data_IF_836984145070
#
_entry.id   IF_836984145070
#
_cell.length_a   1.000
_cell.length_b   1.000
_cell.length_c   1.000
_cell.angle_alpha   90.00
_cell.angle_beta   90.00
_cell.angle_gamma   90.00
#
_symmetry.space_group_name_H-M   'P 1'
#
loop_
_entity.id
_entity.type
_entity.pdbx_description
1 polymer ?
#
# COMPACT_ATOMS: atom_id res chain seq x y z
N UNK A 1 -14.94 -3.00 18.20
CA UNK A 1 -15.71 -1.94 18.09
C UNK A 1 -14.94 -1.17 17.07
N UNK A 2 -14.33 -0.72 15.43
CA UNK A 2 -13.79 -0.16 14.82
C UNK A 2 -13.56 1.64 15.14
N UNK A 3 -12.34 1.52 15.10
CA UNK A 3 -12.75 2.84 15.43
C UNK A 3 -12.48 3.94 14.20
N UNK A 4 -12.69 5.48 13.73
CA UNK A 4 -12.55 5.83 12.97
C UNK A 4 -11.52 7.20 13.35
N UNK A 5 -11.08 7.04 14.35
CA UNK A 5 -9.87 7.76 14.58
C UNK A 5 -8.47 7.66 14.58
N UNK A 6 -7.67 8.60 13.57
CA UNK A 6 -6.01 7.82 13.47
C UNK A 6 -5.73 7.09 14.87
N UNK A 7 -4.41 6.09 14.67
CA UNK A 7 -3.86 5.70 15.61
C UNK A 7 -3.58 6.10 16.18
N UNK A 8 -2.25 7.23 15.72
CA UNK A 8 -1.43 8.11 16.67
C UNK A 8 -1.26 9.35 15.55
N UNK A 9 -1.18 10.35 16.73
CA UNK A 9 -0.20 11.86 15.62
C UNK A 9 1.00 11.47 15.18
N UNK A 10 0.90 12.25 13.86
CA UNK A 10 1.73 12.06 12.75
C UNK A 10 2.27 13.16 13.21
N UNK A 11 3.95 12.87 12.97
CA UNK A 11 5.50 13.43 12.72
C UNK A 11 5.52 13.65 11.02
N UNK A 12 6.24 14.54 10.83
CA UNK A 12 6.67 15.36 10.25
C UNK A 12 8.71 14.99 9.87
N UNK A 13 8.97 14.76 8.69
CA UNK A 13 10.53 15.10 8.29
C UNK A 13 10.74 15.42 6.97
N UNK A 14 11.72 16.42 6.59
CA UNK A 14 12.06 16.88 5.35
C UNK A 14 12.62 15.83 4.52
N UNK A 15 12.01 15.62 3.30
CA UNK A 15 12.82 14.93 2.33
C UNK A 15 12.61 15.41 0.71
N UNK A 16 13.47 15.88 -0.18
CA UNK A 16 14.09 16.45 -1.13
C UNK A 16 12.82 18.22 -0.75
N UNK A 17 12.73 18.43 0.00
CA UNK A 17 12.28 19.86 0.22
C UNK A 17 10.84 19.91 0.06
N UNK A 18 10.36 18.68 0.36
CA UNK A 18 8.95 18.33 1.24
C UNK A 18 8.88 18.18 2.35
N UNK A 19 7.82 18.24 3.15
CA UNK A 19 7.48 17.23 4.64
C UNK A 19 6.70 16.00 4.15
N UNK A 20 7.46 15.06 4.63
CA UNK A 20 6.64 13.67 4.51
C UNK A 20 6.28 13.43 6.16
N UNK A 21 4.60 13.26 6.03
CA UNK A 21 4.05 12.36 7.35
C UNK A 21 4.34 11.29 7.41
N UNK A 22 4.21 10.90 8.58
CA UNK A 22 4.72 9.43 9.37
C UNK A 22 3.58 9.17 10.71
N UNK A 23 3.71 8.20 11.07
CA UNK A 23 3.54 7.28 12.19
C UNK A 23 5.49 7.14 12.80
N UNK A 24 5.13 7.10 14.06
CA UNK A 24 6.42 6.41 14.38
C UNK A 24 5.92 6.40 16.17
N UNK A 25 5.74 5.33 16.41
CA UNK A 25 5.35 4.66 17.83
C UNK A 25 6.00 3.45 18.30
N UNK A 26 6.20 3.62 20.02
CA UNK A 26 7.11 2.26 20.68
C UNK A 26 8.13 2.09 20.31
N UNK A 27 9.10 0.51 20.42
CA UNK A 27 10.50 1.18 20.65
C UNK A 27 10.34 -0.36 20.07
N UNK A 28 11.96 -0.75 19.91
CA UNK A 28 12.62 -1.62 19.62
C UNK A 28 12.86 -2.01 17.87
N UNK A 29 12.97 -3.43 16.98
CA UNK A 29 12.85 -3.46 16.00
C UNK A 29 11.64 -3.11 15.20
N UNK A 30 11.69 -2.75 14.24
CA UNK A 30 10.59 -2.20 13.35
C UNK A 30 9.82 -2.97 12.67
N UNK A 31 8.63 -1.90 13.10
CA UNK A 31 6.99 -3.37 11.77
C UNK A 31 6.77 -1.52 10.83
N UNK A 32 7.18 -2.24 9.91
CA UNK A 32 6.64 -0.40 9.00
C UNK A 32 5.11 -1.19 8.21
N UNK A 33 4.46 -0.20 8.21
CA UNK A 33 3.54 -0.41 7.58
C UNK A 33 2.97 0.37 6.36
N UNK A 34 3.32 0.23 5.04
CA UNK A 34 2.69 0.85 4.22
C UNK A 34 1.76 0.68 3.06
N UNK A 35 0.63 1.97 3.07
CA UNK A 35 -0.61 1.80 2.19
C UNK A 35 0.02 2.16 0.85
N UNK A 36 -0.69 1.70 0.08
CA UNK A 36 -0.81 2.45 -1.26
C UNK A 36 -1.76 3.91 -1.99
N UNK A 37 -2.83 3.52 -3.40
CA UNK A 37 -3.60 4.18 -3.45
C UNK A 37 -5.62 3.68 -2.92
N UNK A 38 -6.12 5.27 -2.95
CA UNK A 38 -5.45 6.49 -2.31
C UNK A 38 -5.91 6.35 -1.13
N UNK A 39 -5.15 5.69 -0.37
CA UNK A 39 -5.18 5.94 1.38
C UNK A 39 -3.97 6.64 1.77
N UNK A 40 -3.99 6.64 3.11
CA UNK A 40 -2.89 7.22 4.04
C UNK A 40 -2.34 6.09 4.97
N UNK A 41 -1.53 6.63 6.07
CA UNK A 41 -1.26 5.03 7.39
C UNK A 41 -2.70 5.09 8.05
N UNK A 42 -3.41 6.08 7.82
CA UNK A 42 -5.55 6.17 8.47
C UNK A 42 -5.49 4.57 8.01
N UNK A 43 -5.30 3.94 6.84
CA UNK A 43 -5.75 2.77 6.64
C UNK A 43 -5.20 1.54 7.65
N UNK A 44 -4.31 1.95 8.18
CA UNK A 44 -3.73 1.10 9.33
C UNK A 44 -4.38 1.20 10.87
N UNK A 45 -4.83 2.23 11.07
CA UNK A 45 -5.65 2.49 12.20
C UNK A 45 -5.98 1.35 13.21
N UNK A 46 -6.91 0.99 12.60
CA UNK A 46 -7.58 -0.51 13.44
C UNK A 46 -6.31 -2.11 12.97
N UNK A 47 -5.46 -2.00 12.49
CA UNK A 47 -4.56 -2.98 13.19
C UNK A 47 -3.50 -2.86 13.43
N UNK A 48 -2.57 -1.72 13.60
CA UNK A 48 -1.48 -1.26 14.25
C UNK A 48 -1.58 -1.62 15.96
N UNK A 49 -2.35 -1.38 16.45
CA UNK A 49 -3.12 -1.78 17.82
C UNK A 49 -2.91 -2.71 18.39
N UNK A 50 -2.75 -3.68 17.34
CA UNK A 50 -2.28 -5.85 18.06
C UNK A 50 -1.08 -5.52 18.01
N UNK A 51 -0.12 -4.44 17.13
CA UNK A 51 1.01 -4.81 17.34
C UNK A 51 1.74 -4.02 18.51
N UNK A 52 1.04 -3.26 19.16
CA UNK A 52 1.90 -2.85 20.07
C UNK A 52 2.36 -3.39 20.90
N UNK A 53 4.13 -2.93 21.75
CA UNK A 53 4.57 -3.68 22.62
C UNK A 53 5.21 -4.52 22.39
N UNK A 54 5.15 -4.56 20.87
CA UNK A 54 5.93 -5.92 20.41
C UNK A 54 7.01 -5.38 18.90
N UNK A 55 6.79 -4.00 19.17
CA UNK A 55 8.01 -3.71 18.09
C UNK A 55 7.36 -1.71 18.05
N UNK A 56 8.70 -1.38 17.10
CA UNK A 56 8.45 0.00 17.09
C UNK A 56 7.51 0.16 15.67
N UNK A 57 6.61 0.50 15.46
CA UNK A 57 5.48 0.70 14.43
C UNK A 57 5.61 2.07 13.82
N UNK A 58 6.27 1.93 12.49
CA UNK A 58 6.24 3.01 11.22
C UNK A 58 5.01 2.72 10.36
N UNK A 59 4.55 4.08 9.71
CA UNK A 59 3.46 4.38 8.87
C UNK A 59 3.68 5.57 8.16
N UNK A 60 4.24 5.51 7.08
CA UNK A 60 4.66 6.63 6.37
C UNK A 60 3.39 6.91 5.30
N UNK A 61 2.67 8.34 5.45
CA UNK A 61 2.24 8.67 4.18
C UNK A 61 2.81 8.74 2.77
N UNK A 62 2.62 8.61 1.85
CA UNK A 62 3.43 8.55 0.45
C UNK A 62 2.72 10.16 -0.27
N UNK A 63 4.30 10.92 -0.64
CA UNK A 63 4.00 11.80 -1.32
C UNK A 63 2.90 12.30 -1.90
N UNK A 64 2.10 13.92 -1.25
CA UNK A 64 0.86 13.83 -2.29
C UNK A 64 -0.23 13.04 -1.71
N UNK A 65 0.07 12.46 -0.64
CA UNK A 65 -1.28 11.77 -0.11
C UNK A 65 -1.14 11.71 1.64
N UNK A 66 -2.64 11.62 2.35
CA UNK A 66 -2.59 11.53 3.87
C UNK A 66 -1.89 13.31 4.12
N UNK A 67 -1.01 13.14 5.12
CA UNK A 67 -0.42 14.54 5.52
C UNK A 67 1.17 15.17 4.88
N UNK A 68 1.05 13.92 4.00
CA UNK A 68 2.36 14.54 3.22
C UNK A 68 2.43 15.74 2.00
N UNK A 69 3.34 16.71 2.18
CA UNK A 69 2.87 17.56 1.35
C UNK A 69 2.45 17.34 -0.32
N UNK A 70 2.08 17.98 -1.06
CA UNK A 70 1.59 17.82 -2.41
C UNK A 70 3.01 18.43 -2.86
N UNK A 71 3.16 18.30 -4.48
CA UNK A 71 4.54 18.26 -4.86
C UNK A 71 3.46 20.02 -5.94
N UNK A 72 4.77 20.77 -5.59
CA UNK A 72 4.75 22.26 -6.30
C UNK A 72 4.62 21.73 -7.80
N UNK A 73 4.29 22.56 -8.67
CA UNK A 73 4.36 22.43 -10.19
C UNK A 73 3.81 20.98 -10.68
N UNK A 74 2.53 20.11 -10.38
CA UNK A 74 2.20 18.98 -10.32
C UNK A 74 1.55 18.76 -11.56
N UNK A 75 1.94 18.05 -12.72
CA UNK A 75 1.20 17.41 -14.60
C UNK A 75 1.42 16.49 -14.22
N UNK A 76 0.63 15.64 -15.34
CA UNK A 76 0.67 14.30 -15.66
C UNK A 76 1.97 13.85 -15.37
N UNK A 77 3.04 14.19 -15.50
CA UNK A 77 4.65 13.61 -15.43
C UNK A 77 5.08 13.14 -13.80
N UNK A 78 4.30 13.93 -12.81
CA UNK A 78 4.47 13.76 -11.45
C UNK A 78 3.28 12.76 -11.09
N UNK A 79 4.22 12.25 -9.95
CA UNK A 79 3.52 11.07 -8.81
C UNK A 79 4.01 9.43 -9.35
N UNK A 80 5.03 9.67 -9.93
CA UNK A 80 5.61 8.42 -10.87
C UNK A 80 5.86 7.41 -9.71
N UNK A 81 5.80 6.19 -10.16
CA UNK A 81 6.80 5.06 -9.27
C UNK A 81 7.75 5.67 -8.34
N UNK A 82 8.99 5.78 -10.12
CA UNK A 82 10.30 6.64 -9.52
C UNK A 82 9.91 7.71 -8.67
N UNK A 83 9.21 8.41 -8.27
CA UNK A 83 9.22 9.72 -7.93
C UNK A 83 8.85 9.29 -6.15
N UNK A 84 6.99 8.63 -6.06
CA UNK A 84 6.92 7.87 -5.21
C UNK A 84 8.05 7.19 -3.93
N UNK A 85 8.66 5.93 -4.96
CA UNK A 85 9.71 5.61 -4.34
C UNK A 85 11.04 6.59 -3.70
N UNK A 86 11.38 7.41 -3.88
CA UNK A 86 12.52 7.85 -3.72
C UNK A 86 12.30 8.80 -2.72
N UNK A 87 11.03 10.05 -2.57
CA UNK A 87 10.59 10.14 -1.42
C UNK A 87 10.34 9.50 -0.20
N UNK A 88 9.76 8.18 -0.48
CA UNK A 88 9.40 7.10 0.36
C UNK A 88 10.95 6.52 1.10
N UNK A 89 11.66 6.17 -0.24
CA UNK A 89 12.78 5.45 0.78
C UNK A 89 13.82 6.60 1.53
N UNK A 90 13.53 7.58 0.91
CA UNK A 90 14.49 8.61 2.22
C UNK A 90 14.04 9.30 3.03
N UNK A 91 12.74 8.78 3.39
CA UNK A 91 12.30 9.30 4.76
C UNK A 91 12.59 7.78 5.34
N UNK A 92 12.49 6.32 4.71
CA UNK A 92 12.76 5.08 5.22
C UNK A 92 14.43 4.93 5.67
N UNK A 93 15.10 5.50 4.94
CA UNK A 93 16.78 5.90 5.40
C UNK A 93 16.74 7.04 6.22
N UNK A 94 16.23 8.18 6.44
CA UNK A 94 16.18 8.96 7.45
C UNK A 94 15.44 8.93 9.00
N UNK A 95 14.57 7.37 9.23
CA UNK A 95 13.65 7.03 10.10
C UNK A 95 15.04 6.00 10.80
N UNK A 96 15.64 5.49 10.30
CA UNK A 96 16.84 4.44 10.81
C UNK A 96 15.75 3.52 11.42
N UNK A 97 15.23 2.79 10.49
CA UNK A 97 14.78 1.51 10.87
C UNK A 97 14.74 0.23 11.14
N UNK A 98 16.53 0.42 11.34
CA UNK A 98 17.07 -1.08 11.77
C UNK A 98 17.46 -2.18 11.15
N UNK A 99 17.59 -2.91 11.15
CA UNK A 99 18.08 -4.55 10.27
C UNK A 99 17.07 -5.82 10.84
N UNK A 100 16.31 -5.24 11.51
CA UNK A 100 14.93 -6.67 11.71
C UNK A 100 13.75 -6.06 11.34
N UNK A 101 13.85 -5.64 10.01
CA UNK A 101 12.44 -4.79 9.72
C UNK A 101 11.29 -6.36 9.43
N UNK A 102 10.47 -5.51 9.95
CA UNK A 102 9.20 -6.58 9.26
C UNK A 102 8.26 -5.55 8.55
N UNK A 103 7.96 -5.97 7.59
CA UNK A 103 7.33 -5.25 6.29
C UNK A 103 5.48 -5.36 6.40
N UNK A 104 4.33 -4.71 6.64
CA UNK A 104 2.98 -4.98 6.54
C UNK A 104 2.82 -3.88 5.59
N UNK A 105 1.81 -4.67 3.95
CA UNK A 105 1.77 -4.11 2.72
C UNK A 105 0.58 -4.37 2.19
N UNK A 106 0.87 -3.09 1.74
CA UNK A 106 -1.14 -3.23 0.47
C UNK A 106 -0.51 -2.63 -0.44
N UNK A 107 -1.26 -2.95 -1.53
CA UNK A 107 -1.70 -2.06 -2.80
C UNK A 107 -0.53 -1.67 -3.76
N UNK A 108 -0.06 -0.26 -3.90
CA UNK A 108 1.23 0.29 -4.38
C UNK A 108 2.63 0.00 -3.48
N UNK A 109 1.94 0.03 -2.17
CA UNK A 109 2.75 0.33 -0.65
C UNK A 109 3.76 -1.40 -0.66
N UNK A 110 2.89 -2.09 -1.57
CA UNK A 110 3.36 -3.59 -1.59
C UNK A 110 4.59 -3.41 -3.00
N UNK A 111 4.08 -2.66 -3.57
CA UNK A 111 5.40 -3.20 -5.13
C UNK A 111 7.06 -2.29 -4.41
N UNK A 112 6.84 -0.61 -3.63
CA UNK A 112 7.55 -0.28 -3.35
C UNK A 112 8.67 -0.92 -2.32
N UNK A 113 7.50 -1.64 -0.95
CA UNK A 113 8.01 -2.09 -0.12
C UNK A 113 9.27 -3.52 -0.40
N UNK A 114 8.39 -4.52 -1.50
CA UNK A 114 9.11 -5.37 -2.40
C UNK A 114 10.20 -4.95 -3.09
N UNK A 115 10.43 -4.07 -3.75
CA UNK A 115 11.76 -3.76 -4.30
C UNK A 115 12.88 -3.12 -2.89
N UNK A 116 11.77 -2.00 -2.26
CA UNK A 116 13.27 -2.13 -1.00
C UNK A 116 13.82 -2.88 -0.50
N UNK A 117 13.22 -4.11 -0.14
CA UNK A 117 12.99 -5.48 0.01
C UNK A 117 14.39 -6.28 -0.44
N UNK A 118 14.33 -6.54 -1.72
CA UNK A 118 14.93 -6.92 -2.64
C UNK A 118 16.37 -6.49 -2.55
N UNK A 119 16.59 -4.81 -2.19
CA UNK A 119 18.04 -4.39 -2.38
C UNK A 119 18.34 -4.14 -1.12
N UNK A 120 17.77 -4.64 0.09
CA UNK A 120 18.10 -4.69 1.78
C UNK A 120 17.57 -5.78 2.40
N UNK A 121 17.41 -7.30 1.25
CA UNK A 121 17.16 -8.41 2.38
C UNK A 121 17.86 -8.70 3.32
N UNK A 122 18.86 -8.24 3.59
CA UNK A 122 19.85 -8.68 4.88
C UNK A 122 19.25 -7.73 6.35
N UNK A 123 18.24 -7.16 6.05
CA UNK A 123 17.74 -5.81 6.90
C UNK A 123 16.38 -6.52 7.32
N UNK A 124 15.60 -7.45 6.11
CA UNK A 124 14.34 -7.56 6.32
C UNK A 124 14.27 -9.61 7.24
N UNK A 125 13.21 -8.90 8.71
CA UNK A 125 12.80 -10.31 9.01
C UNK A 125 11.67 -11.01 8.32
N UNK A 126 10.64 -10.32 7.52
CA UNK A 126 9.18 -11.03 7.72
C UNK A 126 8.84 -9.86 6.27
N UNK A 127 8.08 -10.70 6.07
CA UNK A 127 7.15 -9.61 5.22
C UNK A 127 5.27 -10.13 5.06
N UNK A 128 4.19 -9.34 5.59
CA UNK A 128 3.00 -9.37 5.01
C UNK A 128 2.65 -8.99 4.50
N UNK A 129 1.67 -9.51 3.96
CA UNK A 129 1.21 -8.69 2.35
C UNK A 129 -0.28 -9.23 2.10
N UNK A 130 -0.56 -7.87 1.73
CA UNK A 130 -2.56 -8.38 1.23
C UNK A 130 -2.65 -7.31 0.30
N UNK A 131 -3.64 -8.06 -0.91
CA UNK A 131 -4.23 -7.39 -2.36
C UNK A 131 -2.66 -6.07 -2.92
N UNK A 132 -2.09 -7.53 -2.88
CA UNK A 132 -0.47 -6.56 -3.39
C UNK A 132 -0.36 -6.77 -4.87
N UNK A 133 0.55 -5.91 -5.74
CA UNK A 133 1.16 -5.94 -6.66
C UNK A 133 2.21 -6.65 -6.60
N UNK A 134 2.01 -8.08 -7.31
CA UNK A 134 3.12 -9.16 -7.28
C UNK A 134 3.81 -9.94 -8.48
N UNK A 135 3.29 -9.12 -9.73
CA UNK A 135 3.35 -9.19 -10.97
C UNK A 135 3.12 -8.81 -11.87
N UNK A 136 4.16 -8.43 -13.00
CA UNK A 136 3.15 -7.71 -13.95
C UNK A 136 2.02 -8.09 -14.84
N UNK A 137 0.89 -7.78 -15.32
CA UNK A 137 -0.05 -8.14 -15.70
C UNK A 137 -0.91 -7.76 -17.01
N UNK A 138 -1.83 -8.36 -17.98
CA UNK A 138 -2.37 -8.06 -18.82
C UNK A 138 -3.63 -7.82 -18.11
N UNK A 139 -4.86 -6.98 -19.36
CA UNK A 139 -6.34 -6.51 -19.18
C UNK A 139 -6.83 -7.75 -18.67
N UNK A 140 -6.07 -8.94 -19.02
CA UNK A 140 -7.46 -10.24 -18.87
C UNK A 140 -7.30 -10.87 -17.75
N UNK A 141 -5.76 -10.09 -17.03
CA UNK A 141 -5.87 -10.92 -15.44
C UNK A 141 -6.19 -9.50 -14.47
N UNK A 142 -6.99 -8.74 -14.98
CA UNK A 142 -7.31 -7.25 -14.96
C UNK A 142 -9.19 -7.85 -13.80
N UNK A 143 -9.55 -7.27 -12.53
CA UNK A 143 -11.05 -7.76 -12.42
C UNK A 143 -11.85 -7.36 -13.93
N UNK A 144 -12.73 -8.03 -14.41
CA UNK A 144 -13.54 -7.79 -15.22
C UNK A 144 -14.70 -6.62 -15.12
N UNK A 145 -14.90 -6.42 -14.17
CA UNK A 145 -16.25 -5.46 -13.21
C UNK A 145 -15.00 -4.04 -13.16
N UNK A 146 -13.81 -4.08 -13.12
CA UNK A 146 -13.11 -2.38 -12.52
C UNK A 146 -11.93 -2.67 -13.87
N UNK A 147 -12.08 -3.21 -15.55
CA UNK A 147 -11.30 -3.15 -16.21
C UNK A 147 -11.80 -1.67 -16.92
N UNK A 148 -13.03 -1.51 -17.37
CA UNK A 148 -13.40 -0.27 -18.10
C UNK A 148 -13.38 0.83 -17.46
N UNK A 149 -13.33 1.23 -15.91
CA UNK A 149 -13.12 2.18 -14.86
C UNK A 149 -11.72 2.49 -15.36
N UNK A 150 -10.58 1.37 -14.92
CA UNK A 150 -9.22 1.36 -14.96
C UNK A 150 -8.63 2.00 -16.06
N UNK A 151 -9.63 1.33 -17.42
CA UNK A 151 -8.86 1.59 -18.72
C UNK A 151 -9.12 3.45 -19.03
N UNK A 152 -10.65 3.62 -17.95
CA UNK A 152 -10.67 5.13 -18.23
C UNK A 152 -9.60 6.02 -17.49
N UNK A 153 -9.14 5.61 -16.37
CA UNK A 153 -8.11 6.44 -15.73
C UNK A 153 -6.98 6.49 -16.84
N UNK A 154 -6.52 5.04 -17.42
CA UNK A 154 -5.23 5.55 -18.06
C UNK A 154 -5.97 6.20 -19.99
N UNK A 155 -6.97 6.59 -19.86
CA UNK A 155 -7.14 7.44 -21.51
C UNK A 155 -7.16 8.63 -21.12
N UNK A 156 -7.19 9.95 -21.98
CA UNK A 156 -6.95 11.32 -22.10
C UNK A 156 -8.38 11.33 -20.88
N UNK A 157 -9.86 10.66 -20.99
CA UNK A 157 -10.70 11.06 -19.77
C UNK A 157 -10.18 10.38 -18.38
N UNK A 158 -9.26 10.03 -18.04
CA UNK A 158 -8.78 10.51 -16.87
C UNK A 158 -8.45 11.37 -16.28
N UNK A 159 -8.08 12.45 -16.49
CA UNK A 159 -8.14 13.80 -15.81
C UNK A 159 -9.38 14.16 -15.80
N UNK A 160 -10.53 14.57 -16.22
CA UNK A 160 -11.80 14.70 -16.13
C UNK A 160 -12.75 13.53 -15.18
N UNK A 161 -11.96 12.37 -14.86
CA UNK A 161 -12.52 11.26 -13.66
C UNK A 161 -12.00 11.41 -12.53
N UNK A 162 -10.74 12.02 -12.56
CA UNK A 162 -10.09 12.21 -11.50
C UNK A 162 -10.09 13.38 -10.69
N UNK A 163 -9.52 14.49 -11.76
CA UNK A 163 -9.30 15.51 -10.96
C UNK A 163 -10.43 16.21 -10.46
N UNK A 164 -11.31 16.12 -11.82
CA UNK A 164 -12.82 17.07 -11.46
C UNK A 164 -13.57 15.95 -10.63
N UNK A 165 -14.15 14.76 -11.23
CA UNK A 165 -14.78 13.96 -10.03
C UNK A 165 -14.56 13.01 -9.19
N UNK A 166 -12.97 13.14 -8.96
CA UNK A 166 -12.53 12.56 -7.68
C UNK A 166 -13.16 10.97 -7.42
N UNK A 167 -13.47 10.34 -8.76
CA UNK A 167 -14.01 8.69 -9.14
C UNK A 167 -12.92 7.90 -7.65
N UNK A 168 -11.63 7.96 -8.12
CA UNK A 168 -11.17 6.82 -7.40
C UNK A 168 -11.68 7.04 -5.62
N UNK A 169 -11.74 8.20 -5.17
CA UNK A 169 -12.34 8.29 -3.30
C UNK A 169 -13.50 8.05 -3.56
N UNK A 170 -14.35 8.64 -4.27
CA UNK A 170 -16.18 8.42 -3.85
C UNK A 170 -16.69 7.46 -4.78
N UNK A 171 -15.73 6.43 -5.42
CA UNK A 171 -16.65 5.31 -6.43
C UNK A 171 -15.85 3.91 -6.21
N UNK A 172 -13.83 4.20 -6.30
CA UNK A 172 -13.69 3.15 -6.25
C UNK A 172 -13.32 2.30 -5.39
N UNK A 173 -12.98 3.42 -4.07
CA UNK A 173 -12.46 3.36 -2.37
C UNK A 173 -13.67 2.37 -2.00
N UNK A 174 -14.58 3.39 -1.82
CA UNK A 174 -16.06 2.54 -1.30
C UNK A 174 -16.88 1.08 -1.84
N UNK A 175 -16.12 1.00 -3.24
CA UNK A 175 -16.78 0.13 -3.89
C UNK A 175 -16.17 -1.10 -3.88
N UNK A 176 -14.43 -0.79 -3.39
CA UNK A 176 -14.03 -1.85 -2.89
C UNK A 176 -13.92 -2.16 -1.26
N UNK A 177 -14.49 -2.25 -0.94
CA UNK A 177 -15.12 -2.63 0.33
C UNK A 177 -15.81 -3.03 0.96
N UNK A 178 -16.22 -4.24 1.38
CA UNK A 178 -17.58 -4.59 1.95
C UNK A 178 -18.62 -4.18 2.88
N UNK A 179 -17.78 -3.99 3.87
CA UNK A 179 -18.59 -3.04 4.80
C UNK A 179 -18.88 -1.62 4.48
N UNK A 180 -19.89 -0.99 4.82
CA UNK A 180 -20.27 0.37 4.83
C UNK A 180 -19.45 1.41 5.65
N UNK A 181 -18.71 2.24 4.60
CA UNK A 181 -17.78 3.13 6.04
C UNK A 181 -18.39 4.50 6.14
N UNK A 182 -18.05 4.80 7.64
CA UNK A 182 -19.07 5.71 8.08
C UNK A 182 -18.85 7.11 7.38
N UNK A 183 -19.35 7.96 7.63
CA UNK A 183 -19.21 9.35 6.84
C UNK A 183 -17.74 9.86 7.53
N UNK A 184 -17.16 9.79 8.76
CA UNK A 184 -16.39 10.41 9.41
C UNK A 184 -15.22 10.03 8.76
N UNK A 185 -14.87 8.58 8.44
CA UNK A 185 -13.87 7.77 7.56
C UNK A 185 -13.75 8.04 6.33
N UNK A 186 -15.02 8.20 5.34
CA UNK A 186 -15.26 8.85 3.90
C UNK A 186 -14.38 9.82 3.77
N UNK A 187 -14.85 11.15 4.99
CA UNK A 187 -13.87 12.10 4.89
C UNK A 187 -12.63 12.01 5.17
N UNK A 188 -12.64 11.60 5.81
CA UNK A 188 -10.85 11.47 6.11
C UNK A 188 -9.91 10.99 4.90
N UNK A 189 -10.53 10.04 4.38
CA UNK A 189 -9.92 9.51 3.01
C UNK A 189 -10.27 10.53 1.73
N UNK A 190 -11.34 11.16 2.01
CA UNK A 190 -11.61 12.61 1.26
C UNK A 190 -10.61 13.71 1.27
N UNK A 191 -10.33 13.96 2.68
CA UNK A 191 -9.66 14.96 3.13
C UNK A 191 -8.27 15.29 2.59
N UNK A 192 -7.66 14.61 1.90
CA UNK A 192 -6.14 15.06 0.96
C UNK A 192 -6.63 15.63 0.09
N UNK A 193 -7.71 14.90 -0.43
CA UNK A 193 -8.07 15.14 -2.10
C UNK A 193 -9.64 16.11 -2.11
N UNK A 194 -9.54 17.02 -1.69
CA UNK A 194 -10.72 17.72 -1.40
C UNK A 194 -10.64 18.96 -2.17
N UNK A 195 -9.61 19.62 -2.63
CA UNK A 195 -9.30 20.43 -4.16
C UNK A 195 -9.21 19.70 -5.56
N UNK A 196 -10.41 19.95 -6.09
CA UNK A 196 -10.45 19.42 -7.41
C UNK A 196 -8.65 20.16 -7.95
N UNK A 197 -8.56 19.25 -9.22
CA UNK A 197 -7.21 19.66 -10.07
C UNK A 197 -5.92 18.98 -9.14
N UNK A 198 -5.10 19.26 -9.12
CA UNK A 198 -3.71 18.78 -9.21
C UNK A 198 -3.30 18.08 -7.97
N UNK A 199 -4.22 18.50 -7.23
CA UNK A 199 -4.52 18.17 -5.68
C UNK A 199 -4.91 16.74 -5.57
N UNK A 200 -5.01 16.41 -6.62
CA UNK A 200 -5.54 15.00 -7.01
C UNK A 200 -4.89 14.00 -7.99
N UNK A 201 -3.70 14.59 -8.37
CA UNK A 201 -3.03 13.59 -9.21
C UNK A 201 -2.46 12.67 -9.14
N UNK A 202 -2.05 12.47 -7.58
CA UNK A 202 -1.37 11.19 -6.79
C UNK A 202 -2.07 10.12 -7.29
N UNK A 203 -3.50 10.22 -6.69
CA UNK A 203 -4.49 9.12 -7.50
C UNK A 203 -5.08 9.15 -8.92
N UNK A 204 -4.63 9.74 -9.77
CA UNK A 204 -4.73 9.40 -11.24
C UNK A 204 -3.38 8.55 -11.84
N UNK A 205 -2.14 9.27 -11.16
CA UNK A 205 -1.04 8.98 -11.36
C UNK A 205 -1.02 7.43 -11.50
N UNK A 206 -1.41 7.03 -10.23
CA UNK A 206 -1.02 5.38 -9.53
C UNK A 206 -1.81 4.75 -10.67
N UNK A 207 -3.24 4.61 -10.99
CA UNK A 207 -3.28 3.82 -12.37
C UNK A 207 -2.74 3.72 -13.43
N UNK A 208 -2.37 4.93 -13.51
CA UNK A 208 -1.53 5.13 -15.22
C UNK A 208 0.08 4.22 -14.93
N UNK A 209 0.38 3.85 -13.61
CA UNK A 209 1.58 3.69 -13.29
C UNK A 209 1.38 2.27 -13.12
N UNK A 210 0.07 0.83 -12.93
CA UNK A 210 0.08 -0.25 -12.77
C UNK A 210 0.97 -1.11 -14.18
N UNK A 211 1.49 -2.27 -14.09
CA UNK A 211 2.48 -2.51 -15.10
C UNK A 211 1.56 -3.51 -16.05
N UNK A 212 0.55 -2.96 -16.81
CA UNK A 212 -0.08 -3.64 -17.85
C UNK A 212 -0.12 -3.45 -18.80
N UNK A 213 -0.26 -4.68 -19.44
CA UNK A 213 0.72 -5.16 -21.03
C UNK A 213 1.74 -4.44 -21.92
N UNK A 214 2.59 -4.52 -20.30
CA UNK A 214 3.91 -4.11 -20.47
C UNK A 214 4.44 -2.75 -20.79
N UNK A 215 3.17 -1.93 -19.94
CA UNK A 215 3.40 -0.86 -19.94
C UNK A 215 2.98 -0.22 -18.49
N UNK A 216 3.86 0.99 -17.83
CA UNK A 216 5.01 1.92 -18.16
C UNK A 216 6.26 0.41 -17.64
N UNK A 217 6.79 0.83 -19.13
CA UNK A 217 8.16 -0.25 -19.16
C UNK A 217 9.02 0.09 -17.96
N UNK A 218 9.41 0.63 -17.11
CA UNK A 218 10.10 1.20 -15.97
C UNK A 218 9.88 0.42 -14.83
N UNK A 219 8.52 0.52 -14.33
CA UNK A 219 7.39 0.03 -13.40
C UNK A 219 7.31 -1.58 -13.78
N UNK A 220 7.14 -1.96 -15.11
CA UNK A 220 7.23 -3.39 -15.71
C UNK A 220 8.43 -4.05 -15.28
N UNK A 221 9.37 -3.72 -15.27
CA UNK A 221 10.86 -3.92 -14.90
C UNK A 221 10.87 -4.16 -13.41
N UNK A 222 10.94 -3.40 -12.84
CA UNK A 222 10.54 -3.33 -11.29
C UNK A 222 9.82 -4.67 -10.72
N UNK A 223 8.94 -4.38 -11.02
CA UNK A 223 7.49 -5.47 -10.60
C UNK A 223 8.39 -6.67 -10.94
N UNK A 224 8.75 -6.85 -12.48
CA UNK A 224 9.14 -8.15 -12.83
C UNK A 224 10.50 -8.85 -11.73
N UNK A 225 11.61 -7.70 -11.80
CA UNK A 225 12.73 -8.31 -10.96
C UNK A 225 12.60 -8.55 -9.27
N UNK A 226 11.65 -7.77 -8.75
CA UNK A 226 11.26 -8.44 -7.47
C UNK A 226 10.18 -9.30 -7.74
N UNK A 227 9.48 -9.60 -8.13
CA UNK A 227 8.41 -10.73 -8.39
C UNK A 227 9.46 -12.01 -9.21
N UNK A 228 10.49 -11.82 -9.49
CA UNK A 228 11.54 -13.34 -9.34
C UNK A 228 12.44 -13.22 -8.36
N UNK A 229 12.55 -12.26 -8.05
CA UNK A 229 13.40 -12.62 -6.52
C UNK A 229 12.22 -13.22 -4.93
N UNK A 230 11.10 -12.86 -5.20
CA UNK A 230 10.02 -12.83 -3.92
C UNK A 230 9.95 -14.83 -4.13
N UNK A 231 9.99 -15.41 -5.48
CA UNK A 231 9.96 -16.84 -5.73
C UNK A 231 10.70 -17.87 -4.85
N UNK A 232 12.01 -17.13 -4.58
CA UNK A 232 13.23 -17.74 -4.06
C UNK A 232 13.85 -17.37 -2.86
N UNK A 233 13.34 -15.75 -2.34
CA UNK A 233 13.85 -15.29 -1.34
C UNK A 233 13.01 -16.72 0.24
N UNK A 234 14.42 -16.48 1.27
CA UNK A 234 13.57 -17.21 1.92
C UNK A 234 13.31 -16.38 3.38
N UNK A 235 12.86 -15.45 3.18
CA UNK A 235 12.50 -14.78 3.98
C UNK A 235 10.89 -14.91 4.63
N UNK A 236 10.49 -15.12 5.54
CA UNK A 236 9.43 -15.67 5.98
C UNK A 236 8.57 -14.11 5.50
N UNK A 237 7.07 -15.50 4.79
CA UNK A 237 6.24 -14.45 4.54
C UNK A 237 4.84 -14.74 4.77
N UNK A 238 4.10 -14.03 5.33
CA UNK A 238 2.48 -13.71 5.55
C UNK A 238 1.47 -13.58 4.62
N UNK A 239 0.69 -14.18 3.52
CA UNK A 239 0.25 -14.33 2.45
C UNK A 239 -1.34 -13.87 3.25
N UNK A 240 -1.71 -12.76 3.76
CA UNK A 240 -3.30 -12.54 3.95
C UNK A 240 -3.93 -12.58 2.53
N UNK A 241 -4.88 -13.75 2.44
CA UNK A 241 -5.47 -13.30 1.17
C UNK A 241 -6.59 -12.95 1.43
N UNK A 242 -7.26 -12.24 0.92
CA UNK A 242 -8.54 -11.96 0.87
C UNK A 242 -9.53 -12.27 -0.03
N UNK A 243 -10.98 -12.60 0.63
CA UNK A 243 -12.13 -13.21 0.10
C UNK A 243 -13.19 -12.60 0.01
N UNK A 244 -14.07 -12.49 -1.45
CA UNK A 244 -12.88 -12.84 -2.59
C UNK A 244 -12.12 -11.99 -2.96
N UNK A 245 -11.50 -10.92 -2.54
CA UNK A 245 -10.40 -10.37 -3.20
C UNK A 245 -11.06 -9.79 -4.26
N UNK A 246 -9.86 -8.92 -4.80
CA UNK A 246 -10.29 -7.45 -5.88
C UNK A 246 -8.99 -7.83 -6.94
N UNK A 247 -7.41 -7.85 -6.68
CA UNK A 247 -6.64 -7.40 -7.44
C UNK A 247 -5.25 -8.86 -7.58
N UNK A 248 -5.62 -9.40 -5.96
CA UNK A 248 -4.90 -10.75 -5.69
C UNK A 248 -5.27 -11.70 -5.78
N UNK A 249 -6.01 -12.12 -6.92
CA UNK A 249 -7.08 -12.96 -7.54
C UNK A 249 -6.46 -14.30 -8.47
N UNK A 250 -6.96 -15.27 -9.01
CA UNK A 250 -6.71 -15.80 -9.99
C UNK A 250 -5.10 -16.27 -10.61
N UNK A 251 -4.81 -15.50 -11.61
CA UNK A 251 -3.04 -16.13 -11.61
C UNK A 251 -2.09 -15.25 -11.06
N UNK A 252 -2.84 -14.25 -10.33
CA UNK A 252 -1.77 -13.42 -9.28
C UNK A 252 -1.50 -13.98 -7.81
N UNK A 253 -2.74 -14.47 -7.42
CA UNK A 253 -3.27 -15.35 -6.57
C UNK A 253 -2.16 -16.48 -6.35
N UNK A 254 -2.11 -17.33 -7.68
CA UNK A 254 -1.84 -18.92 -7.72
C UNK A 254 0.20 -18.57 -8.01
N UNK A 255 0.38 -17.60 -8.16
CA UNK A 255 1.83 -17.09 -8.23
C UNK A 255 2.53 -16.83 -6.80
N UNK A 256 1.59 -16.14 -6.02
CA UNK A 256 2.49 -15.88 -4.73
C UNK A 256 2.13 -17.40 -3.60
N UNK A 257 1.24 -18.55 -4.23
CA UNK A 257 1.21 -19.56 -3.56
C UNK A 257 2.52 -20.57 -3.25
N UNK A 258 3.10 -20.10 -4.89
CA UNK A 258 4.10 -21.03 -5.02
C UNK A 258 5.32 -20.26 -4.33
N UNK A 259 5.36 -19.27 -3.52
CA UNK A 259 6.84 -18.41 -2.95
C UNK A 259 7.10 -19.02 -1.78
N UNK A 260 8.50 -19.13 -1.75
CA UNK A 260 9.06 -19.95 -0.68
C UNK A 260 8.97 -19.81 0.97
N UNK A 261 8.98 -20.36 1.81
CA UNK A 261 8.61 -19.63 3.20
C UNK A 261 7.78 -18.90 3.89
N UNK A 262 6.27 -19.58 3.24
CA UNK A 262 4.96 -18.86 3.21
C UNK A 262 3.84 -19.41 4.07
N UNK A 263 3.12 -18.55 4.74
CA UNK A 263 2.10 -19.08 5.57
C UNK A 263 0.72 -18.25 4.97
N UNK A 264 -0.15 -18.63 4.70
CA UNK A 264 -1.36 -18.03 4.18
C UNK A 264 -2.45 -18.46 4.70
N UNK A 265 -3.02 -17.33 5.23
CA UNK A 265 -4.57 -16.93 6.37
C UNK A 265 -5.52 -16.36 5.02
N UNK A 266 -6.95 -16.76 4.89
CA UNK A 266 -7.75 -16.35 4.51
C UNK A 266 -8.84 -15.35 5.03
N UNK A 267 -9.03 -14.11 4.80
CA UNK A 267 -10.11 -13.27 5.49
C UNK A 267 -11.24 -12.96 4.39
N UNK A 268 -12.43 -12.12 5.18
CA UNK A 268 -13.21 -11.75 4.56
C UNK A 268 -12.71 -10.52 3.83
N UNK A 269 -13.02 -10.06 2.36
CA UNK A 269 -12.54 -8.65 1.97
C UNK A 269 -12.50 -8.93 0.70
N UNK A 270 -12.63 -7.15 0.17
CA UNK A 270 -12.43 -6.69 -1.11
C UNK A 270 -10.86 -6.33 -1.10
N UNK A 271 -10.53 -5.39 -2.01
CA UNK A 271 -9.32 -4.68 -1.88
C UNK A 271 -8.67 -3.93 -0.98
N UNK A 272 -9.41 -3.34 -0.04
CA UNK A 272 -9.38 -2.68 0.84
C UNK A 272 -9.45 -3.33 2.47
N UNK A 273 -9.50 -4.56 2.21
CA UNK A 273 -9.77 -5.71 3.60
C UNK A 273 -9.21 -5.40 4.72
N UNK A 274 -8.08 -4.05 4.83
CA UNK A 274 -8.04 -3.64 6.53
C UNK A 274 -9.57 -2.77 7.22
N UNK A 275 -10.23 -2.31 5.69
CA UNK A 275 -11.29 -1.74 6.36
C UNK A 275 -12.20 -2.84 6.66
N UNK A 276 -12.43 -4.42 5.85
CA UNK A 276 -13.38 -5.33 6.19
C UNK A 276 -12.95 -6.42 7.12
N UNK A 277 -11.63 -6.70 7.30
CA UNK A 277 -11.02 -8.04 8.30
C UNK A 277 -9.68 -7.10 9.25
N UNK A 278 -10.02 -6.16 9.77
CA UNK A 278 -9.18 -5.91 10.65
C UNK A 278 -8.42 -6.01 11.94
N UNK A 279 -9.56 -7.35 12.70
CA UNK A 279 -9.20 -7.40 13.67
C UNK A 279 -8.32 -8.94 13.67
N UNK A 280 -8.66 -9.80 12.50
CA UNK A 280 -7.92 -10.89 11.98
C UNK A 280 -7.10 -10.23 11.39
N UNK A 281 -6.68 -9.53 10.60
CA UNK A 281 -5.25 -9.11 10.05
C UNK A 281 -4.66 -8.75 11.19
N UNK A 282 -5.20 -8.31 12.21
CA UNK A 282 -4.68 -8.20 13.22
C UNK A 282 -3.64 -8.50 13.52
N UNK A 283 -4.64 -9.25 14.59
CA UNK A 283 -4.32 -10.62 15.25
C UNK A 283 -3.06 -11.75 14.73
N UNK A 284 -3.41 -12.24 13.06
CA UNK A 284 -2.48 -12.98 12.34
C UNK A 284 -1.20 -11.79 11.89
N UNK A 285 -1.22 -10.41 11.69
CA UNK A 285 0.27 -10.17 11.42
C UNK A 285 1.22 -10.06 13.27
N UNK A 286 0.63 -9.55 14.48
CA UNK A 286 0.99 -9.92 15.55
C UNK A 286 1.62 -11.14 16.05
N UNK A 287 0.69 -11.92 16.02
CA UNK A 287 1.25 -13.77 15.83
C UNK A 287 2.41 -14.10 14.99
N UNK A 288 2.66 -13.35 13.38
CA UNK A 288 3.50 -13.39 12.44
C UNK A 288 4.52 -12.83 13.30
N UNK A 289 4.69 -11.37 13.59
CA UNK A 289 5.79 -10.94 14.52
C UNK A 289 6.65 -11.55 15.62
N UNK A 290 5.21 -12.08 16.47
CA UNK A 290 5.61 -12.67 17.69
C UNK A 290 6.79 -14.23 17.66
N UNK A 291 6.19 -14.64 16.72
CA UNK A 291 6.45 -15.81 16.49
C UNK A 291 8.20 -15.80 15.96
N UNK A 292 8.52 -14.53 14.64
CA UNK A 292 9.78 -14.59 14.05
C UNK A 292 10.76 -13.73 14.95
N UNK A 293 10.38 -13.15 16.35
CA UNK A 293 10.77 -12.96 17.30
C UNK A 293 11.23 -13.68 18.87
N UNK A 294 10.26 -14.80 18.66
CA UNK A 294 10.23 -15.60 19.86
C UNK A 294 9.97 -14.74 20.96
N UNK A 295 8.80 -13.87 21.14
CA UNK A 295 8.16 -13.33 22.46
C UNK A 295 6.45 -13.54 22.19
#
# INVERSE_FOLDING_TARGET
>A
MLSDLPFATKKTIDVNGKKMSYIDEGQGDSIVFQHGNPTSSYLWRNIMPYCEGIGRLVACDLIGMGDSEKLSESDHTRYTYSEQREYLFSVWDKLNLGDRIILVVHDWGSALAFEWARKHENRVQGIVYMEAIVDAMSWNDWPENARKVFQGFRSPAGEEMILDKNVFVERVLPGSILRQLKDTEMDEYRRPFKSSGEDRRPTLSWPRQIPIDGKPDDVVRVVQDYSQWLETSRIPKLFINAEPGSILVGRQRELCRQWLNQTEVTVPGLHFIQEDSPDEIGTHTADFVRRLRSI
#
